data_IF_723239161557
#
_entry.id   IF_723239161557
#
_cell.length_a   1.000
_cell.length_b   1.000
_cell.length_c   1.000
_cell.angle_alpha   90.00
_cell.angle_beta   90.00
_cell.angle_gamma   90.00
#
_symmetry.space_group_name_H-M   'P 1'
#
loop_
_entity.id
_entity.type
_entity.pdbx_description
1 polymer ?
#
# COMPACT_ATOMS: atom_id res chain seq x y z
N UNK A 1 -3.81 -7.21 -3.36
CA UNK A 1 -4.78 -7.33 -4.43
C UNK A 1 -6.07 -7.23 -4.70
N UNK A 2 -6.79 -7.29 -3.27
CA UNK A 2 -8.39 -6.82 -3.14
C UNK A 2 -8.90 -5.35 -3.11
N UNK A 3 -8.17 -4.66 -2.81
CA UNK A 3 -8.62 -3.41 -2.15
C UNK A 3 -9.10 -2.37 -3.63
N UNK A 4 -7.86 -2.26 -4.48
CA UNK A 4 -8.09 -1.35 -5.07
C UNK A 4 -9.22 -1.50 -6.31
N UNK A 5 -9.18 -3.19 -7.10
CA UNK A 5 -10.59 -3.14 -7.60
C UNK A 5 -12.03 -3.07 -7.15
N UNK A 6 -12.04 -3.50 -6.03
CA UNK A 6 -13.35 -2.71 -4.91
C UNK A 6 -13.61 -1.48 -5.06
N UNK A 7 -13.10 -0.84 -4.22
CA UNK A 7 -12.82 1.12 -4.22
C UNK A 7 -13.39 1.78 -5.53
N UNK A 8 -12.64 0.64 -6.85
CA UNK A 8 -12.60 1.42 -8.17
C UNK A 8 -14.06 1.30 -8.35
N UNK A 9 -14.89 0.31 -8.26
CA UNK A 9 -16.16 -0.30 -8.61
C UNK A 9 -17.19 0.15 -7.72
N UNK A 10 -16.98 1.00 -6.67
CA UNK A 10 -17.67 2.06 -6.04
C UNK A 10 -17.16 3.77 -6.39
N UNK A 11 -16.08 4.12 -6.82
CA UNK A 11 -16.10 5.25 -7.21
C UNK A 11 -15.86 5.68 -8.59
N UNK A 12 -15.85 4.34 -9.48
CA UNK A 12 -16.13 4.74 -11.12
C UNK A 12 -17.02 3.94 -11.88
N UNK A 13 -17.72 3.25 -10.98
CA UNK A 13 -18.91 1.95 -11.50
C UNK A 13 -18.46 0.62 -11.85
N UNK A 14 -19.30 -0.47 -12.03
CA UNK A 14 -18.96 -1.49 -12.38
C UNK A 14 -17.73 -1.83 -13.43
N UNK A 15 -18.12 -1.11 -14.63
CA UNK A 15 -17.10 -1.21 -15.65
C UNK A 15 -16.25 -0.16 -15.99
N UNK A 16 -15.70 0.20 -15.15
CA UNK A 16 -14.65 1.25 -14.57
C UNK A 16 -13.46 0.60 -15.95
N UNK A 17 -13.39 -0.30 -15.99
CA UNK A 17 -11.92 -0.91 -16.79
C UNK A 17 -12.25 -0.81 -18.41
N UNK A 18 -13.67 -0.60 -18.77
CA UNK A 18 -13.84 -0.11 -20.05
C UNK A 18 -13.53 1.48 -20.20
N UNK A 19 -13.19 2.20 -19.44
CA UNK A 19 -13.22 3.89 -19.38
C UNK A 19 -11.90 3.86 -20.68
N UNK A 20 -11.95 5.24 -21.62
CA UNK A 20 -11.08 5.12 -22.55
C UNK A 20 -9.75 5.43 -21.57
N UNK A 21 -9.38 5.45 -20.53
CA UNK A 21 -8.31 5.91 -19.84
C UNK A 21 -7.62 4.71 -19.14
N UNK A 22 -8.29 4.02 -18.86
CA UNK A 22 -8.14 2.54 -17.39
C UNK A 22 -8.84 1.36 -19.11
N UNK A 23 -9.29 1.29 -20.19
CA UNK A 23 -8.87 0.11 -21.30
C UNK A 23 -7.72 0.25 -21.44
N UNK A 24 -7.69 -1.49 -21.61
CA UNK A 24 -6.13 -1.81 -22.00
C UNK A 24 -6.12 -1.57 -23.60
N UNK A 25 -4.85 -1.63 -24.09
CA UNK A 25 -4.17 -1.46 -25.22
C UNK A 25 -4.61 -2.41 -26.38
N UNK A 26 -4.08 -3.98 -25.38
CA UNK A 26 -4.32 -5.06 -26.19
C UNK A 26 -5.79 -5.63 -26.37
N UNK A 27 -6.11 -5.94 -27.04
CA UNK A 27 -7.65 -7.10 -27.12
C UNK A 27 -7.85 -7.59 -26.19
N UNK A 28 -8.87 -7.32 -25.16
CA UNK A 28 -9.30 -7.80 -24.13
C UNK A 28 -10.68 -8.60 -24.96
N UNK A 29 -10.62 -10.23 -24.73
CA UNK A 29 -12.22 -10.66 -24.89
C UNK A 29 -12.27 -11.44 -23.61
N UNK A 30 -13.27 -10.99 -22.78
CA UNK A 30 -14.11 -11.07 -21.75
C UNK A 30 -15.35 -11.41 -21.99
N UNK A 31 -15.92 -12.31 -22.67
CA UNK A 31 -17.21 -12.96 -22.63
C UNK A 31 -18.13 -13.45 -21.82
N UNK A 32 -17.74 -13.51 -20.69
CA UNK A 32 -18.44 -14.37 -19.56
C UNK A 32 -18.44 -12.53 -18.06
N UNK A 33 -18.11 -11.57 -18.66
CA UNK A 33 -18.22 -10.36 -18.13
C UNK A 33 -19.44 -9.65 -18.99
N UNK A 34 -20.58 -9.45 -18.31
CA UNK A 34 -21.89 -8.51 -18.99
C UNK A 34 -22.45 -7.74 -18.07
N UNK A 35 -22.90 -7.00 -19.32
CA UNK A 35 -23.82 -6.08 -18.15
C UNK A 35 -23.44 -4.87 -17.15
N UNK A 36 -24.17 -4.46 -16.36
CA UNK A 36 -23.48 -3.38 -15.37
C UNK A 36 -23.93 -2.04 -16.03
N UNK A 37 -23.38 -0.78 -15.20
CA UNK A 37 -23.87 0.18 -15.00
C UNK A 37 -22.87 0.77 -16.59
N UNK A 38 -23.70 1.83 -17.20
CA UNK A 38 -22.22 2.12 -18.10
C UNK A 38 -21.87 1.42 -18.77
N UNK A 39 -22.12 0.32 -19.46
CA UNK A 39 -21.25 -0.69 -20.10
C UNK A 39 -21.19 -0.09 -21.65
N UNK A 40 -19.65 -0.28 -21.82
CA UNK A 40 -19.57 0.23 -23.34
C UNK A 40 -19.51 -0.77 -24.74
N UNK A 41 -18.97 -2.07 -23.75
CA UNK A 41 -19.00 -3.31 -24.82
C UNK A 41 -19.10 -4.47 -24.46
N UNK A 42 -20.46 -4.82 -24.91
CA UNK A 42 -21.41 -6.06 -24.52
C UNK A 42 -21.19 -7.56 -24.85
N UNK A 43 -20.32 -7.59 -25.79
CA UNK A 43 -19.81 -8.56 -26.65
C UNK A 43 -21.42 -9.31 -27.56
N UNK A 44 -22.41 -8.34 -27.88
CA UNK A 44 -23.59 -8.94 -28.57
C UNK A 44 -24.18 -10.62 -27.94
N UNK A 45 -24.34 -11.07 -29.28
CA UNK A 45 -25.01 -12.63 -28.97
C UNK A 45 -23.78 -13.78 -28.82
N UNK A 46 -22.57 -13.48 -28.25
CA UNK A 46 -22.22 -14.60 -27.85
C UNK A 46 -21.84 -14.87 -26.39
N UNK A 47 -21.81 -16.65 -26.25
CA UNK A 47 -22.20 -17.26 -24.93
C UNK A 47 -21.57 -16.60 -24.01
N UNK A 48 -22.41 -16.33 -22.69
CA UNK A 48 -22.28 -15.76 -21.70
C UNK A 48 -21.60 -16.78 -20.28
N UNK A 49 -21.31 -18.66 -21.13
CA UNK A 49 -20.76 -19.13 -20.27
C UNK A 49 -19.52 -19.95 -20.67
N UNK A 50 -18.87 -20.54 -19.80
CA UNK A 50 -17.65 -21.35 -20.54
C UNK A 50 -18.45 -22.93 -20.71
N UNK A 51 -17.38 -22.91 -21.55
CA UNK A 51 -17.42 -24.42 -22.51
C UNK A 51 -18.76 -24.64 -23.54
N UNK A 52 -19.36 -23.36 -23.57
CA UNK A 52 -20.42 -23.66 -25.25
C UNK A 52 -19.84 -23.98 -26.00
N UNK A 53 -20.60 -24.74 -26.75
CA UNK A 53 -20.57 -25.45 -28.36
C UNK A 53 -20.32 -24.67 -28.86
N UNK A 54 -21.15 -23.28 -29.34
CA UNK A 54 -21.52 -22.23 -30.25
C UNK A 54 -20.13 -21.36 -30.01
N UNK A 55 -19.36 -21.46 -29.59
CA UNK A 55 -18.06 -20.69 -29.49
C UNK A 55 -16.53 -21.00 -28.93
N UNK A 56 -15.25 -20.58 -29.59
CA UNK A 56 -14.23 -21.26 -29.35
C UNK A 56 -14.00 -21.17 -27.37
N UNK A 57 -14.83 -19.93 -27.11
CA UNK A 57 -14.62 -19.32 -25.59
C UNK A 57 -12.74 -19.04 -25.28
N UNK A 58 -12.99 -18.57 -23.86
CA UNK A 58 -11.58 -18.20 -24.00
C UNK A 58 -11.16 -19.65 -23.07
N UNK A 59 -10.07 -20.06 -23.51
CA UNK A 59 -9.25 -21.29 -22.75
C UNK A 59 -8.47 -21.06 -22.00
N UNK A 60 -9.07 -21.13 -20.36
CA UNK A 60 -7.94 -21.12 -19.59
C UNK A 60 -6.64 -22.16 -19.63
N UNK A 61 -5.76 -21.11 -19.00
CA UNK A 61 -4.50 -21.61 -18.90
C UNK A 61 -4.43 -22.53 -17.86
N UNK A 62 -4.12 -23.79 -17.58
CA UNK A 62 -4.13 -24.66 -16.89
C UNK A 62 -3.37 -24.62 -15.56
N UNK A 63 -3.52 -24.62 -14.08
CA UNK A 63 -3.14 -24.19 -12.89
C UNK A 63 -1.63 -25.01 -13.40
N UNK A 64 -1.49 -26.13 -14.00
CA UNK A 64 -0.29 -26.50 -14.21
C UNK A 64 0.94 -25.92 -14.98
N UNK A 65 0.48 -24.86 -15.71
CA UNK A 65 1.75 -24.25 -16.18
C UNK A 65 2.16 -22.47 -15.26
N UNK A 66 0.91 -22.19 -14.42
CA UNK A 66 1.34 -21.39 -13.37
C UNK A 66 2.62 -21.96 -12.11
N UNK A 67 4.24 -21.58 -12.77
CA UNK A 67 5.07 -22.24 -12.05
C UNK A 67 5.59 -21.18 -10.51
N UNK A 68 4.77 -21.14 -9.81
CA UNK A 68 5.38 -20.15 -8.69
C UNK A 68 6.80 -21.19 -8.37
N UNK A 69 7.89 -20.71 -8.13
CA UNK A 69 9.21 -20.87 -7.43
C UNK A 69 9.13 -21.26 -6.14
N UNK A 70 8.14 -20.71 -5.45
CA UNK A 70 8.26 -20.46 -3.86
C UNK A 70 7.65 -21.47 -3.51
N UNK A 71 7.79 -21.85 -2.37
CA UNK A 71 7.35 -23.27 -1.70
C UNK A 71 6.77 -22.15 -0.26
N UNK A 72 5.46 -22.91 -0.49
CA UNK A 72 4.99 -22.69 0.90
C UNK A 72 5.08 -23.77 1.56
N UNK A 73 5.41 -23.10 3.03
CA UNK A 73 4.99 -24.48 3.96
C UNK A 73 3.94 -25.28 3.74
N UNK A 74 4.49 -26.59 3.99
CA UNK A 74 2.84 -27.52 4.05
C UNK A 74 2.31 -27.68 5.21
N UNK A 75 2.96 -26.91 6.64
CA UNK A 75 2.20 -27.24 7.77
C UNK A 75 1.96 -25.57 8.33
N UNK A 76 1.18 -24.85 7.28
CA UNK A 76 1.11 -23.23 7.73
C UNK A 76 -0.32 -23.30 8.55
N UNK A 77 -0.27 -23.06 9.76
CA UNK A 77 -1.53 -22.95 10.33
C UNK A 77 -2.36 -21.57 10.32
N UNK A 78 -3.72 -21.80 9.65
CA UNK A 78 -4.86 -20.67 9.27
C UNK A 78 -4.67 -19.97 10.97
N UNK A 79 -4.03 -18.45 10.93
CA UNK A 79 -4.28 -17.46 11.99
C UNK A 79 -3.50 -16.21 11.64
N UNK A 80 -4.19 -14.80 12.50
CA UNK A 80 -3.32 -13.62 12.31
C UNK A 80 -1.97 -13.94 12.97
N UNK A 81 -1.38 -13.80 11.78
CA UNK A 81 0.36 -13.84 11.97
C UNK A 81 0.53 -12.27 12.13
N UNK A 82 0.38 -11.49 13.12
CA UNK A 82 1.52 -10.64 13.47
C UNK A 82 2.83 -10.50 13.28
N UNK A 83 3.22 -9.86 12.39
CA UNK A 83 4.86 -9.59 12.55
C UNK A 83 4.82 -8.54 13.26
N UNK A 84 5.72 -8.68 14.66
CA UNK A 84 5.77 -7.79 15.97
C UNK A 84 6.80 -6.63 15.52
N UNK A 85 7.14 -5.74 15.94
CA UNK A 85 7.72 -4.89 15.67
C UNK A 85 9.02 -4.87 16.90
N UNK A 86 10.55 -4.87 15.88
CA UNK A 86 11.76 -5.55 16.67
C UNK A 86 12.61 -4.46 16.47
N UNK A 87 14.04 -4.51 16.55
CA UNK A 87 15.08 -4.04 16.36
C UNK A 87 15.46 -3.59 15.33
N UNK A 88 14.67 -4.42 14.05
CA UNK A 88 15.59 -4.98 12.83
C UNK A 88 14.55 -3.29 12.05
N UNK A 89 13.46 -3.36 12.78
CA UNK A 89 12.61 -1.76 11.50
C UNK A 89 13.16 -0.73 11.97
N UNK A 90 14.39 -0.32 12.93
CA UNK A 90 14.79 0.67 12.89
C UNK A 90 15.74 0.81 11.96
N UNK A 91 16.79 -0.25 11.79
CA UNK A 91 18.06 -0.18 10.79
C UNK A 91 18.00 0.66 9.99
N UNK A 92 16.87 0.44 9.19
CA UNK A 92 16.44 1.24 7.60
C UNK A 92 16.34 2.76 7.97
N UNK A 93 15.88 3.15 8.38
CA UNK A 93 15.75 4.61 9.22
C UNK A 93 17.12 5.00 9.77
N UNK A 94 17.99 4.64 10.69
CA UNK A 94 19.06 4.90 11.02
C UNK A 94 19.71 4.89 10.19
N UNK A 95 20.13 4.37 8.68
CA UNK A 95 20.62 4.47 7.25
C UNK A 95 20.47 5.57 7.04
N UNK A 96 18.79 5.59 6.75
CA UNK A 96 18.41 6.82 5.81
C UNK A 96 19.26 8.46 7.28
N UNK A 97 18.81 8.21 8.58
CA UNK A 97 19.30 9.42 9.55
C UNK A 97 20.92 9.75 9.11
N UNK A 98 21.84 8.35 9.19
CA UNK A 98 23.31 8.81 9.31
C UNK A 98 24.06 8.51 8.05
N UNK A 99 23.16 8.21 6.98
CA UNK A 99 24.23 8.16 5.58
C UNK A 99 23.76 8.62 4.43
N UNK A 100 22.30 9.11 4.49
CA UNK A 100 21.71 9.65 3.78
C UNK A 100 21.52 11.20 3.94
N UNK A 101 20.39 11.64 4.77
CA UNK A 101 20.66 13.21 5.39
C UNK A 101 21.81 13.82 5.75
N UNK A 102 22.13 14.89 5.20
CA UNK A 102 22.98 16.01 5.40
C UNK A 102 22.83 16.87 6.55
N UNK A 103 23.33 17.44 7.04
CA UNK A 103 22.90 18.28 8.87
C UNK A 103 22.12 19.05 8.56
N UNK A 104 22.04 19.98 7.00
CA UNK A 104 20.83 20.79 6.89
C UNK A 104 18.90 19.97 6.92
N UNK A 105 18.99 19.06 6.26
CA UNK A 105 17.60 17.75 6.05
C UNK A 105 17.61 17.12 7.64
N UNK A 106 18.80 16.88 8.33
CA UNK A 106 18.28 16.92 9.93
C UNK A 106 18.23 17.97 10.31
N UNK A 107 18.25 18.85 10.44
CA UNK A 107 17.67 19.94 11.26
C UNK A 107 15.84 20.03 10.85
N UNK A 108 15.59 20.26 9.35
CA UNK A 108 14.67 20.50 8.82
C UNK A 108 13.93 19.40 8.94
N UNK A 109 14.19 18.40 9.08
CA UNK A 109 13.77 16.70 9.47
C UNK A 109 12.70 16.70 10.78
N UNK A 110 13.82 17.35 12.24
CA UNK A 110 13.24 17.53 13.47
C UNK A 110 12.17 18.47 13.79
N UNK A 111 12.50 19.51 13.14
CA UNK A 111 11.96 21.24 12.95
C UNK A 111 10.36 20.42 12.40
N UNK A 112 10.44 20.00 11.52
CA UNK A 112 9.10 19.50 10.80
C UNK A 112 8.15 18.30 11.60
N UNK A 113 8.78 17.17 11.90
CA UNK A 113 7.72 16.71 12.73
C UNK A 113 7.66 17.40 14.27
N UNK A 114 8.46 18.07 14.94
CA UNK A 114 8.20 18.63 16.18
C UNK A 114 7.15 19.56 15.90
N UNK A 115 7.46 20.42 14.69
CA UNK A 115 5.96 20.91 14.47
C UNK A 115 5.08 20.53 13.86
N UNK A 116 4.66 18.85 13.64
CA UNK A 116 3.72 18.45 13.31
C UNK A 116 2.71 18.01 14.85
N UNK A 117 3.80 17.55 15.66
CA UNK A 117 3.60 17.53 17.07
C UNK A 117 2.50 18.77 18.10
N UNK A 118 2.89 20.18 17.34
CA UNK A 118 2.18 20.81 18.12
C UNK A 118 0.26 20.97 18.25
N UNK A 119 0.08 20.94 19.56
CA UNK A 119 -1.09 20.57 20.16
C UNK A 119 -1.69 18.83 20.76
N UNK A 120 -0.49 18.35 20.16
CA UNK A 120 -0.65 17.01 20.65
C UNK A 120 0.01 16.94 22.23
N UNK A 121 -0.97 16.08 22.69
CA UNK A 121 -1.04 15.75 24.48
C UNK A 121 0.86 15.43 25.08
N UNK A 122 1.34 15.86 26.18
CA UNK A 122 2.47 15.51 26.14
C UNK A 122 2.93 13.90 26.32
N UNK A 123 1.71 12.79 26.82
CA UNK A 123 2.31 11.67 26.81
C UNK A 123 2.31 10.72 25.18
N UNK A 124 1.58 11.67 24.20
CA UNK A 124 2.01 11.06 22.91
C UNK A 124 3.16 11.91 22.37
N UNK A 125 3.23 13.11 22.94
CA UNK A 125 4.91 13.41 22.27
C UNK A 125 6.09 12.86 22.75
N UNK A 126 5.56 12.26 24.14
CA UNK A 126 7.00 11.78 24.58
C UNK A 126 6.96 10.48 24.06
N UNK A 127 5.88 9.23 23.96
CA UNK A 127 6.01 8.39 23.19
C UNK A 127 6.62 8.51 21.34
N UNK A 128 6.54 9.71 20.96
CA UNK A 128 7.31 9.84 19.52
C UNK A 128 8.54 10.09 19.94
N UNK A 129 9.16 10.93 20.91
CA UNK A 129 10.59 10.92 20.88
C UNK A 129 11.12 9.51 21.40
N UNK A 130 10.43 8.83 22.33
CA UNK A 130 11.33 7.41 22.83
C UNK A 130 11.09 6.68 21.57
N UNK A 131 10.17 6.97 20.54
CA UNK A 131 10.19 5.52 19.00
C UNK A 131 11.24 6.75 18.20
N UNK A 132 11.72 7.45 17.62
CA UNK A 132 12.40 8.23 17.29
C UNK A 132 13.88 8.18 17.83
N UNK A 133 13.69 7.80 19.21
CA UNK A 133 15.25 7.40 19.60
C UNK A 133 15.59 6.37 19.66
N UNK A 134 15.06 5.40 19.19
CA UNK A 134 15.28 4.02 18.59
C UNK A 134 15.90 3.75 17.27
N UNK A 135 15.59 5.11 16.55
CA UNK A 135 15.59 5.21 15.29
C UNK A 135 17.39 5.95 15.67
N UNK A 136 17.43 7.01 16.08
CA UNK A 136 19.16 7.19 16.51
C UNK A 136 18.45 7.80 18.12
N UNK A 137 19.55 8.04 18.96
CA UNK A 137 19.34 9.02 20.15
C UNK A 137 19.60 10.39 19.74
N UNK A 138 20.97 10.99 18.69
CA UNK A 138 20.61 12.08 18.00
C UNK A 138 19.11 12.91 17.66
N UNK A 139 18.56 12.04 17.16
CA UNK A 139 17.08 12.96 16.39
C UNK A 139 16.33 12.76 18.05
N UNK A 140 16.05 11.99 18.99
CA UNK A 140 15.58 12.29 20.04
C UNK A 140 15.93 13.26 20.84
N UNK A 141 17.12 13.47 20.86
CA UNK A 141 17.94 14.80 21.76
C UNK A 141 17.67 15.90 21.08
N UNK A 142 17.62 16.23 20.08
CA UNK A 142 17.22 17.15 18.73
C UNK A 142 15.61 17.58 18.83
N UNK A 143 14.82 16.46 19.05
CA UNK A 143 13.47 16.79 19.31
C UNK A 143 13.24 17.44 20.44
N UNK A 144 13.75 16.68 21.96
CA UNK A 144 13.67 17.44 22.90
C UNK A 144 14.33 18.95 23.08
N UNK A 145 14.95 19.14 22.39
CA UNK A 145 15.83 20.54 22.46
C UNK A 145 14.95 21.66 22.02
N UNK A 146 14.04 21.20 20.57
CA UNK A 146 13.31 22.05 19.93
C UNK A 146 11.93 22.10 20.50
N UNK A 147 11.38 20.72 21.11
CA UNK A 147 10.05 21.38 21.74
C UNK A 147 10.17 22.30 23.16
N UNK A 148 11.35 22.69 24.01
CA UNK A 148 11.47 23.27 25.23
C UNK A 148 11.73 24.36 24.13
N UNK A 149 12.77 24.56 23.25
CA UNK A 149 12.56 26.08 22.21
C UNK A 149 10.87 26.42 22.46
N UNK A 150 10.49 25.77 21.65
CA UNK A 150 9.08 26.14 21.21
C UNK A 150 7.92 26.62 22.20
N UNK A 151 8.07 26.31 23.69
CA UNK A 151 7.53 25.75 24.79
C UNK A 151 7.65 27.56 25.62
N UNK A 152 8.88 27.96 25.13
CA UNK A 152 9.63 29.17 25.74
C UNK A 152 8.82 30.37 24.99
N UNK A 153 9.05 29.99 23.85
CA UNK A 153 8.36 31.81 23.01
C UNK A 153 6.81 31.42 23.29
N UNK A 154 5.76 30.78 23.66
CA UNK A 154 4.46 30.89 23.90
C UNK A 154 4.22 31.83 25.63
#
# INVERSE_FOLDING_TARGET
MFAYPDAQRYRLGSNYFQLPSNRSIATVYAPYVRDGITTTKNYGGDPNYVRSTLSPGVTTQSITQITHHERIAANALLGLNEIPVDDEDFVQPRDLWRRVFDDAEKEKFVGNVVGSLAGTPTPLREAVVAMFSKVDSEIGQQMIAKIKENTTHL
#
